data_IF_886768505575
#
_entry.id   IF_886768505575
#
_cell.length_a   1.000
_cell.length_b   1.000
_cell.length_c   1.000
_cell.angle_alpha   90.00
_cell.angle_beta   90.00
_cell.angle_gamma   90.00
#
_symmetry.space_group_name_H-M   'P 1'
#
loop_
_entity.id
_entity.type
_entity.pdbx_description
1 polymer ?
#
# COMPACT_ATOMS: atom_id res chain seq x y z
N UNK A 1 2.31 -16.70 -30.43
CA UNK A 1 2.91 -15.32 -31.02
C UNK A 1 4.14 -15.68 -29.76
N UNK A 2 5.76 -15.69 -30.53
CA UNK A 2 6.50 -15.80 -29.60
C UNK A 2 6.76 -14.21 -29.40
N UNK A 3 6.98 -14.34 -28.11
CA UNK A 3 8.03 -12.75 -27.17
C UNK A 3 9.33 -13.34 -27.47
N UNK A 4 10.07 -12.80 -28.66
CA UNK A 4 11.69 -12.62 -28.76
C UNK A 4 11.73 -11.58 -27.38
N UNK A 5 12.38 -12.43 -26.54
CA UNK A 5 12.95 -11.43 -25.79
C UNK A 5 14.41 -11.35 -26.11
N UNK A 6 14.82 -9.79 -26.46
CA UNK A 6 16.34 -9.46 -27.11
C UNK A 6 17.11 -9.59 -25.66
N UNK A 7 18.11 -10.47 -25.88
CA UNK A 7 18.99 -10.47 -24.63
C UNK A 7 20.05 -9.23 -25.60
N UNK A 8 21.01 -8.13 -24.71
CA UNK A 8 21.48 -7.15 -25.36
C UNK A 8 23.05 -8.47 -25.14
N UNK A 9 23.61 -7.72 -26.45
CA UNK A 9 24.80 -8.34 -26.76
C UNK A 9 25.82 -8.38 -25.41
N UNK A 10 26.96 -9.07 -25.42
CA UNK A 10 27.89 -9.26 -24.18
C UNK A 10 29.06 -7.73 -24.63
N UNK A 11 28.84 -6.74 -23.60
CA UNK A 11 29.34 -5.80 -23.16
C UNK A 11 28.83 -4.63 -23.52
N UNK A 12 27.58 -4.53 -23.90
CA UNK A 12 26.35 -3.57 -23.90
C UNK A 12 26.38 -3.16 -22.39
N UNK A 13 26.60 -1.34 -22.83
CA UNK A 13 26.20 -0.59 -21.26
C UNK A 13 24.86 -0.96 -20.81
N UNK A 14 24.87 -1.34 -19.34
CA UNK A 14 23.97 -1.67 -18.65
C UNK A 14 23.08 -0.14 -18.59
N UNK A 15 22.16 0.37 -19.29
CA UNK A 15 20.94 1.62 -19.04
C UNK A 15 20.11 1.25 -18.32
N UNK A 16 19.39 2.49 -18.21
CA UNK A 16 18.57 1.93 -16.92
C UNK A 16 17.31 2.44 -18.14
N UNK A 17 16.58 1.49 -18.41
CA UNK A 17 15.13 1.96 -19.54
C UNK A 17 14.13 2.59 -19.46
N UNK A 18 14.21 3.58 -19.89
CA UNK A 18 13.37 4.58 -19.78
C UNK A 18 11.93 4.89 -20.79
N UNK A 19 11.43 3.61 -20.57
CA UNK A 19 10.08 3.46 -20.99
C UNK A 19 9.14 3.00 -20.02
N UNK A 20 7.64 3.66 -20.62
CA UNK A 20 6.53 3.54 -19.68
C UNK A 20 6.37 2.88 -19.05
N UNK A 21 6.53 0.98 -18.64
CA UNK A 21 6.34 0.39 -18.07
C UNK A 21 7.53 0.49 -16.72
N UNK A 22 8.94 0.58 -17.34
CA UNK A 22 10.13 0.99 -16.03
C UNK A 22 9.50 2.44 -15.20
N UNK A 23 9.13 3.45 -15.89
CA UNK A 23 8.63 4.32 -14.99
C UNK A 23 7.59 4.48 -13.89
N UNK A 24 6.42 3.28 -14.70
CA UNK A 24 5.79 2.75 -14.04
C UNK A 24 5.91 1.85 -12.93
N UNK A 25 7.05 1.21 -13.09
CA UNK A 25 7.46 0.89 -11.90
C UNK A 25 8.34 1.31 -10.63
N UNK A 26 8.90 1.94 -11.38
CA UNK A 26 9.91 2.77 -10.43
C UNK A 26 8.85 4.34 -10.01
N UNK A 27 7.85 4.46 -9.90
CA UNK A 27 6.68 4.96 -9.38
C UNK A 27 6.23 4.12 -8.45
N UNK A 28 5.56 2.74 -9.00
CA UNK A 28 5.45 2.31 -7.69
C UNK A 28 6.50 2.04 -6.17
N UNK A 29 7.08 2.18 -6.74
CA UNK A 29 8.76 1.50 -5.75
C UNK A 29 9.25 3.10 -5.06
N UNK A 30 8.70 4.11 -5.59
CA UNK A 30 8.78 5.27 -4.90
C UNK A 30 7.45 5.47 -4.09
N UNK A 31 6.05 5.11 -4.27
CA UNK A 31 5.54 5.39 -3.25
C UNK A 31 5.37 4.10 -2.32
N UNK A 32 5.52 2.68 -2.49
CA UNK A 32 5.77 2.03 -1.38
C UNK A 32 6.85 2.66 -0.57
N UNK A 33 8.31 3.35 -0.75
CA UNK A 33 8.92 3.96 0.34
C UNK A 33 8.44 4.57 0.96
N UNK A 34 7.80 5.31 0.56
CA UNK A 34 6.87 6.61 1.42
C UNK A 34 6.09 5.81 2.35
N UNK A 35 5.46 4.77 1.68
CA UNK A 35 4.68 3.83 2.99
C UNK A 35 5.08 3.12 3.70
N UNK A 36 6.53 2.97 3.70
CA UNK A 36 7.14 2.04 4.68
C UNK A 36 7.97 3.15 5.55
N UNK A 37 8.20 4.08 5.22
CA UNK A 37 8.51 5.18 6.01
C UNK A 37 7.61 5.70 6.99
N UNK A 38 6.04 6.18 6.72
CA UNK A 38 5.25 5.94 7.60
C UNK A 38 4.66 4.86 8.41
N UNK A 39 4.49 3.77 7.67
CA UNK A 39 4.22 2.58 8.29
C UNK A 39 5.57 1.97 9.70
N UNK A 40 7.27 2.81 9.83
CA UNK A 40 7.53 2.18 10.00
C UNK A 40 7.18 3.06 11.81
N UNK A 41 7.11 4.34 11.28
CA UNK A 41 6.78 5.47 12.23
C UNK A 41 5.68 5.26 13.82
N UNK A 42 4.27 4.61 12.81
CA UNK A 42 3.46 4.18 13.47
C UNK A 42 3.78 2.59 13.90
N UNK A 43 4.76 1.61 13.03
CA UNK A 43 4.69 0.45 13.97
C UNK A 43 6.26 1.21 14.95
N UNK A 44 6.69 2.02 15.37
CA UNK A 44 7.55 1.99 16.72
C UNK A 44 6.16 2.20 17.22
N UNK A 45 5.37 3.27 17.26
CA UNK A 45 4.44 3.55 18.20
C UNK A 45 3.79 2.67 18.23
N UNK A 46 3.24 1.19 17.72
CA UNK A 46 2.39 -0.29 18.05
C UNK A 46 4.05 -0.57 19.12
N UNK A 47 5.02 -0.52 18.57
CA UNK A 47 5.79 -1.18 19.71
C UNK A 47 6.35 -0.81 21.09
N UNK A 48 5.59 0.68 20.62
CA UNK A 48 5.78 1.08 22.34
C UNK A 48 5.25 -0.01 23.68
N UNK A 49 5.78 -0.34 24.35
CA UNK A 49 5.34 -1.22 25.71
C UNK A 49 4.22 -0.66 26.27
N UNK A 50 4.01 0.95 26.34
CA UNK A 50 2.97 1.11 27.42
C UNK A 50 2.21 2.47 26.37
N UNK A 51 1.05 2.30 25.93
CA UNK A 51 0.71 3.81 25.61
C UNK A 51 -0.07 4.07 26.39
N UNK A 52 -0.44 5.77 26.05
CA UNK A 52 -1.29 6.90 26.07
C UNK A 52 -3.21 6.54 25.91
N UNK A 53 -3.88 6.05 26.92
CA UNK A 53 -4.96 5.81 26.42
C UNK A 53 -6.29 6.88 27.48
N UNK A 54 -6.92 7.80 26.60
CA UNK A 54 -8.50 7.86 27.36
C UNK A 54 -9.03 6.88 27.74
N UNK A 55 -9.32 7.02 28.97
CA UNK A 55 -10.87 5.95 29.70
C UNK A 55 -11.43 6.67 30.48
N UNK A 56 -12.63 6.61 30.87
CA UNK A 56 -14.01 7.15 31.28
C UNK A 56 -13.99 6.36 32.23
N UNK A 57 -13.70 7.10 33.60
CA UNK A 57 -14.02 6.62 34.65
C UNK A 57 -14.88 7.32 35.61
N UNK A 58 -16.56 7.17 35.92
CA UNK A 58 -17.42 7.58 36.56
C UNK A 58 -17.60 8.61 36.31
N UNK A 59 -17.83 8.77 34.29
CA UNK A 59 -17.99 10.11 33.67
C UNK A 59 -16.85 11.20 33.27
N UNK A 60 -16.01 10.81 34.11
CA UNK A 60 -14.54 11.75 33.63
C UNK A 60 -13.18 11.06 32.93
N UNK A 61 -13.46 11.48 31.56
CA UNK A 61 -12.28 10.98 31.03
C UNK A 61 -10.87 11.74 31.82
N UNK A 62 -10.08 10.01 31.78
CA UNK A 62 -8.78 10.25 32.63
C UNK A 62 -7.83 9.47 31.43
N UNK A 63 -6.80 10.31 31.53
CA UNK A 63 -5.41 9.43 30.51
C UNK A 63 -4.74 8.32 31.68
N UNK A 64 -4.41 7.74 30.74
CA UNK A 64 -3.87 6.55 32.00
C UNK A 64 -2.64 5.65 30.66
N UNK A 65 -1.31 5.15 31.10
CA UNK A 65 -0.61 4.58 30.32
C UNK A 65 -1.05 2.80 30.52
N UNK A 66 -0.87 2.38 29.63
CA UNK A 66 -1.73 1.60 29.39
C UNK A 66 -0.88 0.44 28.37
N UNK A 67 -0.18 -1.08 28.99
CA UNK A 67 0.28 -1.73 28.21
C UNK A 67 0.13 -2.53 27.13
N UNK A 68 0.29 -2.25 25.79
CA UNK A 68 -0.42 -2.38 24.42
C UNK A 68 -0.10 -4.33 24.36
N UNK A 69 0.72 -4.91 25.22
CA UNK A 69 0.42 -6.31 25.15
C UNK A 69 -0.82 -7.06 25.41
N UNK A 70 -0.92 -6.70 26.81
CA UNK A 70 -2.30 -6.69 27.43
C UNK A 70 -3.50 -6.36 26.88
N UNK A 71 -3.37 -5.22 26.83
CA UNK A 71 -4.68 -4.34 26.62
C UNK A 71 -5.09 -5.59 25.00
N UNK A 72 -4.23 -5.96 24.06
CA UNK A 72 -4.46 -6.48 23.08
C UNK A 72 -4.86 -7.95 23.43
N UNK A 73 -4.25 -8.67 24.47
CA UNK A 73 -4.93 -10.25 24.84
C UNK A 73 -6.26 -10.13 25.37
N UNK A 74 -6.31 -8.89 26.15
CA UNK A 74 -7.69 -8.39 26.63
C UNK A 74 -8.95 -8.40 25.26
N UNK A 75 -8.58 -7.86 24.90
CA UNK A 75 -8.73 -7.25 23.54
C UNK A 75 -8.98 -8.47 22.23
N UNK A 76 -8.68 -9.54 22.76
CA UNK A 76 -8.31 -10.57 21.37
C UNK A 76 -8.02 -10.47 20.20
N UNK A 77 -7.13 -9.07 20.12
CA UNK A 77 -6.23 -8.35 18.88
C UNK A 77 -4.99 -9.36 18.62
N UNK A 78 -4.22 -9.46 17.71
CA UNK A 78 -3.31 -10.23 16.72
C UNK A 78 -1.96 -8.98 17.44
N UNK A 79 -1.24 -9.56 17.54
CA UNK A 79 0.66 -8.84 17.70
C UNK A 79 0.85 -8.11 16.77
N UNK A 80 0.16 -8.16 15.30
CA UNK A 80 0.21 -7.33 14.08
C UNK A 80 -0.65 -6.29 13.98
N UNK A 81 -0.34 -5.33 13.17
CA UNK A 81 -1.14 -3.86 13.02
C UNK A 81 -2.33 -4.19 12.08
N UNK A 82 -3.60 -4.05 12.59
CA UNK A 82 -4.44 -3.98 11.65
C UNK A 82 -4.72 -3.38 10.69
N UNK A 83 -3.78 -1.84 10.62
CA UNK A 83 -3.88 -0.66 9.61
C UNK A 83 -3.30 -1.13 8.80
N UNK A 84 -3.38 -1.45 7.86
CA UNK A 84 -2.39 -1.76 6.26
C UNK A 84 -1.96 0.56 6.13
N UNK A 85 -1.10 0.02 5.82
CA UNK A 85 -0.84 1.58 4.76
C UNK A 85 -2.07 2.13 4.39
N UNK A 86 -2.17 3.58 4.28
CA UNK A 86 -2.92 4.09 3.31
C UNK A 86 -2.34 3.85 1.99
N UNK A 87 -2.94 3.65 1.18
CA UNK A 87 -3.28 3.74 -0.38
C UNK A 87 -3.90 4.56 -0.63
N UNK A 88 -3.41 5.94 -0.93
CA UNK A 88 -4.15 6.88 -1.69
C UNK A 88 -4.61 6.18 -3.30
N UNK A 89 -5.45 6.52 -3.09
CA UNK A 89 -6.49 5.89 -5.15
C UNK A 89 -5.37 6.73 -6.21
N UNK A 90 -5.16 6.18 -6.86
CA UNK A 90 -4.08 6.08 -8.02
C UNK A 90 -4.75 7.06 -8.80
N UNK A 91 -4.18 8.87 -8.93
CA UNK A 91 -5.13 8.93 -9.48
C UNK A 91 -5.17 9.30 -10.91
N UNK A 92 -5.86 7.52 -11.23
CA UNK A 92 -6.06 7.78 -12.62
C UNK A 92 -7.34 8.13 -13.48
N UNK A 93 -7.18 8.88 -14.54
CA UNK A 93 -8.36 9.66 -15.16
C UNK A 93 -8.78 8.57 -16.00
N UNK A 94 -9.25 7.31 -15.11
CA UNK A 94 -9.82 6.48 -15.44
C UNK A 94 -11.55 6.94 -16.64
N UNK A 95 -11.20 7.32 -17.45
CA UNK A 95 -12.64 7.35 -18.25
C UNK A 95 -13.82 6.78 -17.72
N UNK A 96 -15.08 7.40 -17.41
CA UNK A 96 -15.84 6.47 -17.77
C UNK A 96 -16.13 5.09 -18.33
N UNK A 97 -16.57 3.91 -17.80
CA UNK A 97 -16.51 2.85 -19.00
C UNK A 97 -17.20 3.11 -20.43
N UNK A 98 -17.14 3.36 -21.05
CA UNK A 98 -17.51 2.91 -22.47
C UNK A 98 -19.60 2.63 -22.86
N UNK A 99 -20.45 3.22 -22.75
CA UNK A 99 -21.70 3.08 -22.32
C UNK A 99 -22.27 2.60 -23.63
N UNK A 100 -22.42 1.23 -23.78
CA UNK A 100 -23.06 0.87 -25.43
C UNK A 100 -21.58 0.95 -26.36
N UNK A 101 -20.94 0.06 -26.18
CA UNK A 101 -19.97 -0.10 -26.88
C UNK A 101 -20.55 -1.27 -27.99
N UNK A 102 -20.97 -0.92 -29.92
CA UNK A 102 -21.31 -1.39 -30.66
C UNK A 102 -20.54 -2.90 -30.82
N UNK A 103 -21.02 -4.06 -30.56
CA UNK A 103 -20.42 -5.37 -30.51
C UNK A 103 -19.96 -5.82 -31.86
N UNK A 104 -18.47 -5.02 -32.47
CA UNK A 104 -18.27 -4.99 -33.17
C UNK A 104 -17.58 -6.54 -34.11
N UNK A 105 -17.28 -7.33 -32.65
CA UNK A 105 -16.46 -8.49 -33.07
C UNK A 105 -18.06 -9.88 -33.13
N UNK A 106 -18.53 -9.84 -33.28
CA UNK A 106 -19.50 -10.74 -33.80
C UNK A 106 -20.93 -9.94 -34.69
N UNK A 107 -20.39 -9.15 -35.54
CA UNK A 107 -21.06 -8.80 -36.95
C UNK A 107 -20.73 -9.01 -38.03
N UNK A 108 -19.54 -9.95 -37.70
CA UNK A 108 -19.23 -11.21 -39.13
C UNK A 108 -19.45 -12.51 -38.92
N UNK A 109 -20.85 -13.11 -38.42
CA UNK A 109 -20.93 -14.62 -38.54
C UNK A 109 -21.86 -14.91 -39.45
#
# INVERSE_FOLDING_TARGET
MAVTQASLPEGAPLVVPDNTTFRQLLHVDTQQTAMDESQSTEQQLASAEYHLVRVKIQDVPVAMQVNVSDLRAALGLPSYSLRPPFRAPTNVTTPAPAVNMEDTDHQDA
#
